data_IF_244706442643
#
_entry.id   IF_244706442643
#
_cell.length_a   1.000
_cell.length_b   1.000
_cell.length_c   1.000
_cell.angle_alpha   90.00
_cell.angle_beta   90.00
_cell.angle_gamma   90.00
#
_symmetry.space_group_name_H-M   'P 1'
#
loop_
_entity.id
_entity.type
_entity.pdbx_description
1 polymer ?
#
# COMPACT_ATOMS: atom_id res chain seq x y z
N UNK A 1 2.90 -19.39 34.56
CA UNK A 1 2.78 -18.16 33.95
C UNK A 1 4.55 -17.84 33.88
N UNK A 2 4.62 -17.24 32.69
CA UNK A 2 6.08 -16.54 32.30
C UNK A 2 6.46 -15.28 32.93
N UNK A 3 7.73 -14.88 33.45
CA UNK A 3 7.73 -13.78 33.99
C UNK A 3 8.87 -13.31 33.20
N UNK A 4 8.71 -12.12 32.34
CA UNK A 4 9.60 -10.89 32.04
C UNK A 4 10.24 -9.84 32.78
N UNK A 5 11.55 -9.21 32.91
CA UNK A 5 11.93 -8.48 33.15
C UNK A 5 12.48 -7.32 32.78
N UNK A 6 12.26 -6.11 32.43
CA UNK A 6 12.22 -4.76 31.88
C UNK A 6 13.30 -4.05 32.26
N UNK A 7 13.70 -3.69 31.73
CA UNK A 7 14.51 -2.33 32.04
C UNK A 7 14.30 -1.18 31.69
N UNK A 8 13.63 -0.13 32.37
CA UNK A 8 13.36 1.38 31.81
C UNK A 8 13.70 2.67 32.50
N UNK A 9 13.57 3.72 32.22
CA UNK A 9 14.14 4.82 33.31
C UNK A 9 12.81 5.39 34.61
N UNK A 10 13.64 5.52 35.34
CA UNK A 10 12.98 6.03 37.04
C UNK A 10 11.68 6.34 36.40
N UNK A 11 11.59 7.62 35.78
CA UNK A 11 10.52 9.04 35.09
C UNK A 11 9.41 7.81 34.01
N UNK A 12 9.97 6.56 33.62
CA UNK A 12 9.21 5.89 32.78
C UNK A 12 8.38 5.18 33.73
N UNK A 13 8.90 4.46 34.70
CA UNK A 13 8.35 3.46 35.73
C UNK A 13 7.14 3.91 36.34
N UNK A 14 7.13 5.50 36.78
CA UNK A 14 6.98 5.97 37.95
C UNK A 14 5.42 6.71 36.54
N UNK A 15 5.45 6.96 35.86
CA UNK A 15 4.76 7.35 34.34
C UNK A 15 3.78 6.23 34.38
N UNK A 16 4.36 4.67 33.94
CA UNK A 16 3.60 3.33 33.86
C UNK A 16 2.44 3.34 35.24
N UNK A 17 3.04 3.16 36.14
CA UNK A 17 2.57 3.08 37.40
C UNK A 17 1.15 3.64 37.40
N UNK A 18 1.46 5.38 37.22
CA UNK A 18 0.42 6.58 37.20
C UNK A 18 -0.83 5.78 36.10
N UNK A 19 -0.41 5.60 34.65
CA UNK A 19 -1.36 5.33 34.08
C UNK A 19 -2.00 4.05 34.27
N UNK A 20 -1.20 3.32 34.71
CA UNK A 20 -1.95 1.53 34.90
C UNK A 20 -3.15 1.58 36.03
N UNK A 21 -3.00 2.71 37.60
CA UNK A 21 -3.59 2.84 38.30
C UNK A 21 -5.30 3.83 37.59
N UNK A 22 -4.71 4.94 36.59
CA UNK A 22 -5.43 5.64 35.94
C UNK A 22 -6.78 4.25 34.90
N UNK A 23 -6.02 3.60 34.90
CA UNK A 23 -6.47 2.43 33.56
C UNK A 23 -7.69 1.73 34.28
N UNK A 24 -7.18 1.50 35.98
CA UNK A 24 -7.87 0.56 36.84
C UNK A 24 -6.99 -1.21 36.41
N UNK A 25 -5.91 -1.07 35.78
CA UNK A 25 -5.11 -1.81 35.39
C UNK A 25 -3.91 -2.12 36.29
N UNK A 26 -2.56 -3.11 36.26
CA UNK A 26 -1.52 -2.95 36.48
C UNK A 26 -0.94 -2.88 35.03
N UNK A 27 0.81 -2.64 35.97
CA UNK A 27 1.58 -2.08 35.17
C UNK A 27 2.26 -3.51 33.95
N UNK A 28 2.16 -4.62 34.89
CA UNK A 28 2.69 -6.34 34.09
C UNK A 28 1.42 -6.46 32.91
N UNK A 29 0.26 -6.12 33.25
CA UNK A 29 -0.96 -6.22 32.52
C UNK A 29 -1.04 -5.46 31.10
N UNK A 30 -0.82 -4.25 31.17
CA UNK A 30 -0.48 -3.28 30.59
C UNK A 30 0.36 -3.58 29.51
N UNK A 31 1.54 -4.16 29.78
CA UNK A 31 2.75 -4.70 29.24
C UNK A 31 2.31 -5.55 28.29
N UNK A 32 1.95 -6.76 29.12
CA UNK A 32 1.43 -8.04 28.70
C UNK A 32 0.35 -7.89 27.48
N UNK A 33 -0.61 -6.91 27.36
CA UNK A 33 -1.85 -6.72 26.44
C UNK A 33 -1.02 -5.63 25.48
N UNK A 34 -0.10 -5.00 25.24
CA UNK A 34 0.43 -4.75 24.41
C UNK A 34 1.75 -5.42 23.88
N UNK A 35 2.56 -6.14 24.07
CA UNK A 35 3.12 -7.57 24.05
C UNK A 35 2.07 -8.35 22.99
N UNK A 36 1.18 -8.35 23.30
CA UNK A 36 0.18 -9.40 22.69
C UNK A 36 -0.43 -8.69 21.72
N UNK A 37 -0.89 -7.62 21.53
CA UNK A 37 -1.31 -6.76 20.63
C UNK A 37 0.22 -6.74 19.20
N UNK A 38 1.31 -6.36 19.76
CA UNK A 38 2.38 -6.70 18.89
C UNK A 38 2.21 -7.70 18.00
N UNK A 39 2.45 -9.20 18.83
CA UNK A 39 2.67 -9.97 18.24
C UNK A 39 1.70 -10.49 17.20
N UNK A 40 0.31 -10.42 17.88
CA UNK A 40 -0.91 -10.57 16.98
C UNK A 40 -0.79 -9.49 15.44
N UNK A 41 -0.27 -8.17 15.45
CA UNK A 41 0.10 -7.61 14.27
C UNK A 41 1.25 -8.31 13.70
N UNK A 42 2.06 -8.45 14.23
CA UNK A 42 3.28 -9.37 13.63
C UNK A 42 2.60 -10.44 12.79
N UNK A 43 2.18 -11.40 13.54
CA UNK A 43 1.76 -12.84 12.57
C UNK A 43 0.13 -12.36 11.72
N UNK A 44 -0.56 -11.14 11.84
CA UNK A 44 -1.33 -11.01 11.10
C UNK A 44 -0.89 -10.42 9.70
N UNK A 45 0.88 -9.47 9.89
CA UNK A 45 1.56 -9.80 8.67
C UNK A 45 2.05 -10.43 8.11
N UNK A 46 2.54 -11.75 8.40
CA UNK A 46 3.22 -12.74 7.81
C UNK A 46 2.11 -13.82 7.25
N UNK A 47 1.02 -13.95 7.99
CA UNK A 47 -0.16 -14.43 7.76
C UNK A 47 -0.50 -14.12 6.03
N UNK A 48 -0.88 -12.59 6.11
CA UNK A 48 -1.21 -11.70 4.87
C UNK A 48 0.03 -11.88 3.86
N UNK A 49 0.94 -12.07 3.94
CA UNK A 49 2.23 -11.62 3.30
C UNK A 49 2.09 -13.43 2.60
N UNK A 50 2.18 -14.51 3.18
CA UNK A 50 1.79 -16.02 2.83
C UNK A 50 0.73 -15.95 1.71
N UNK A 51 -0.34 -15.51 2.48
CA UNK A 51 -1.66 -15.85 1.32
C UNK A 51 -1.54 -15.00 -0.04
N UNK A 52 -0.49 -13.72 0.18
CA UNK A 52 -0.57 -12.64 -0.89
C UNK A 52 0.75 -13.74 -1.63
N UNK A 53 1.47 -14.14 -1.12
CA UNK A 53 2.59 -14.59 -2.10
C UNK A 53 2.37 -16.19 -2.66
N UNK A 54 1.13 -17.01 -2.17
CA UNK A 54 0.85 -18.45 -2.61
C UNK A 54 -0.04 -18.29 -3.34
N UNK A 55 -0.98 -17.34 -3.51
CA UNK A 55 -1.88 -16.98 -4.77
C UNK A 55 -2.38 -17.35 -5.96
N UNK A 56 -2.90 -18.08 -6.31
CA UNK A 56 -2.97 -18.92 -7.62
C UNK A 56 -3.21 -18.06 -8.88
N UNK A 57 -3.85 -16.90 -8.87
CA UNK A 57 -3.74 -15.45 -9.58
C UNK A 57 -4.43 -16.09 -10.73
N UNK A 58 -5.66 -16.57 -10.94
CA UNK A 58 -6.10 -17.00 -12.61
C UNK A 58 -6.85 -16.03 -13.03
N UNK A 59 -7.50 -14.64 -12.34
CA UNK A 59 -8.19 -14.60 -13.06
C UNK A 59 -7.26 -13.47 -14.19
N UNK A 60 -8.84 -12.69 -15.15
CA UNK A 60 -8.13 -12.19 -16.45
C UNK A 60 -8.76 -11.17 -16.96
N UNK A 61 -8.91 -10.05 -16.43
CA UNK A 61 -10.00 -8.19 -16.82
C UNK A 61 -10.61 -8.90 -18.19
N UNK A 62 -9.65 -9.57 -19.39
CA UNK A 62 -10.67 -9.62 -20.95
C UNK A 62 -9.63 -8.84 -21.55
N UNK A 63 -10.02 -8.89 -23.15
CA UNK A 63 -9.21 -7.91 -24.30
C UNK A 63 -9.12 -6.60 -23.52
N UNK A 64 -10.10 -5.86 -23.12
CA UNK A 64 -10.42 -4.25 -23.22
C UNK A 64 -9.42 -3.92 -21.69
N UNK A 65 -8.06 -2.95 -22.01
CA UNK A 65 -7.33 -2.60 -20.62
C UNK A 65 -8.51 -2.26 -19.96
N UNK A 66 -8.52 -2.40 -18.72
CA UNK A 66 -9.37 -1.97 -17.47
C UNK A 66 -8.97 -0.51 -17.49
N UNK A 67 -10.02 0.49 -17.26
CA UNK A 67 -9.90 1.77 -16.57
C UNK A 67 -10.74 1.81 -15.70
N UNK A 68 -9.64 1.80 -14.45
CA UNK A 68 -9.65 2.59 -13.18
C UNK A 68 -11.08 3.16 -12.63
N UNK A 69 -11.75 2.13 -11.93
CA UNK A 69 -13.31 3.06 -11.62
C UNK A 69 -13.63 3.24 -10.46
N UNK A 70 -14.08 4.87 -9.89
CA UNK A 70 -14.53 5.20 -8.91
C UNK A 70 -14.45 6.54 -8.89
N UNK A 71 -12.68 7.27 -9.08
CA UNK A 71 -12.15 8.32 -9.08
C UNK A 71 -11.31 8.43 -10.33
N UNK A 72 -11.57 9.76 -11.49
CA UNK A 72 -11.02 9.87 -12.44
C UNK A 72 -9.50 9.61 -12.29
N UNK A 73 -9.18 8.51 -13.39
CA UNK A 73 -7.63 8.49 -13.34
C UNK A 73 -6.90 9.00 -14.82
N UNK A 74 -5.69 9.36 -14.77
CA UNK A 74 -5.01 9.36 -15.90
C UNK A 74 -4.47 7.94 -16.68
N UNK A 75 -4.72 7.95 -17.84
CA UNK A 75 -4.66 6.72 -18.49
C UNK A 75 -3.59 6.01 -18.74
N UNK A 76 -3.21 4.82 -18.69
CA UNK A 76 -2.27 3.94 -17.90
C UNK A 76 -0.85 4.70 -19.47
N UNK A 77 0.06 4.82 -18.76
CA UNK A 77 1.09 5.79 -19.76
C UNK A 77 2.02 4.39 -20.00
N UNK A 78 1.92 4.25 -21.82
CA UNK A 78 2.76 3.25 -22.16
C UNK A 78 4.17 3.88 -22.92
N UNK A 79 4.55 4.91 -21.89
CA UNK A 79 5.61 5.45 -22.92
C UNK A 79 7.16 4.46 -22.29
N UNK A 80 7.67 4.61 -23.64
CA UNK A 80 8.87 3.99 -23.68
C UNK A 80 10.18 4.67 -22.40
N UNK A 81 10.58 4.43 -21.98
CA UNK A 81 11.17 4.86 -20.72
C UNK A 81 13.04 3.60 -21.09
N UNK A 82 13.80 4.19 -21.07
CA UNK A 82 15.38 3.76 -20.94
C UNK A 82 15.32 2.48 -20.23
N UNK A 83 16.61 1.48 -20.25
CA UNK A 83 17.30 0.76 -19.38
C UNK A 83 16.72 0.85 -18.43
N UNK A 84 16.60 -0.24 -17.46
CA UNK A 84 16.13 -0.37 -15.78
C UNK A 84 16.50 0.26 -15.16
N UNK A 85 16.00 1.48 -14.53
CA UNK A 85 16.71 2.42 -13.75
C UNK A 85 16.53 1.40 -12.17
N UNK A 86 17.82 1.26 -11.38
CA UNK A 86 17.97 0.89 -10.00
C UNK A 86 17.67 1.70 -8.94
N UNK A 87 16.82 1.02 -8.15
CA UNK A 87 16.39 2.19 -6.85
C UNK A 87 16.44 1.17 -6.06
N UNK A 88 17.47 2.16 -5.05
CA UNK A 88 17.71 1.53 -3.63
C UNK A 88 16.65 2.26 -2.70
N UNK A 89 15.72 1.24 -2.01
CA UNK A 89 14.63 2.03 -1.25
C UNK A 89 15.08 2.25 0.28
N UNK A 90 14.97 3.40 0.64
CA UNK A 90 15.30 3.76 2.18
C UNK A 90 13.96 3.75 3.22
N UNK A 91 12.75 4.24 2.17
CA UNK A 91 11.76 4.82 2.51
C UNK A 91 10.68 3.98 1.85
N UNK A 92 9.33 3.83 2.88
CA UNK A 92 7.83 3.67 2.11
C UNK A 92 7.87 3.91 1.12
N UNK A 93 7.09 2.93 0.23
CA UNK A 93 6.70 2.89 -1.57
C UNK A 93 4.77 3.02 -1.46
N UNK A 94 4.38 4.08 -1.67
CA UNK A 94 2.99 3.84 -2.31
C UNK A 94 2.74 3.33 -3.45
N UNK A 95 1.28 2.22 -3.25
CA UNK A 95 0.62 1.30 -4.43
C UNK A 95 -0.21 1.75 -4.76
N UNK A 96 -0.30 2.34 -5.83
CA UNK A 96 -1.43 2.75 -6.68
C UNK A 96 -2.56 1.63 -7.12
N UNK A 97 -3.91 2.24 -7.50
CA UNK A 97 -5.01 1.01 -7.79
C UNK A 97 -4.49 0.21 -9.22
N UNK A 98 -3.66 0.62 -10.21
CA UNK A 98 -3.21 0.60 -11.29
C UNK A 98 -2.55 -0.81 -11.24
N UNK A 99 -1.62 -0.79 -10.55
CA UNK A 99 -0.39 -1.72 -9.95
C UNK A 99 -1.26 -3.00 -9.18
N UNK A 100 -2.43 -2.54 -8.41
CA UNK A 100 -2.81 -3.65 -7.70
C UNK A 100 -3.89 -4.84 -8.93
N UNK A 101 -4.49 -3.69 -9.87
CA UNK A 101 -4.78 -4.83 -11.02
C UNK A 101 -4.24 -5.57 -11.25
N UNK A 102 -3.11 -4.60 -11.88
CA UNK A 102 -2.01 -5.53 -12.83
C UNK A 102 -1.32 -6.55 -11.93
N UNK A 103 -1.72 -6.60 -10.57
CA UNK A 103 -1.16 -7.86 -9.83
C UNK A 103 -2.01 -9.00 -9.51
N UNK A 104 -2.89 -8.81 -10.02
CA UNK A 104 -4.40 -9.88 -9.81
C UNK A 104 -4.73 -10.31 -11.73
N UNK A 105 -4.21 -9.45 -12.26
CA UNK A 105 -4.82 -9.51 -14.09
C UNK A 105 -3.52 -10.51 -14.62
N UNK A 106 -3.72 -11.63 -15.11
CA UNK A 106 -2.90 -12.92 -15.55
C UNK A 106 -3.15 -12.79 -16.86
N UNK A 107 -3.85 -11.76 -17.49
CA UNK A 107 -3.82 -11.57 -19.26
C UNK A 107 -2.80 -11.06 -19.64
N UNK A 108 -1.91 -10.30 -19.33
CA UNK A 108 -0.28 -9.83 -19.65
C UNK A 108 0.42 -9.94 -18.50
N UNK A 109 0.95 -10.75 -18.77
CA UNK A 109 1.94 -11.63 -17.90
C UNK A 109 3.24 -11.23 -17.53
N UNK A 110 3.78 -9.93 -19.22
CA UNK A 110 4.63 -8.96 -19.33
C UNK A 110 4.72 -8.18 -18.71
N UNK A 111 3.52 -7.76 -17.73
CA UNK A 111 3.44 -6.33 -16.98
C UNK A 111 3.44 -7.00 -15.81
N UNK A 112 2.42 -8.39 -15.65
CA UNK A 112 1.97 -8.72 -14.51
C UNK A 112 3.57 -9.02 -13.62
N UNK A 113 4.16 -9.86 -14.20
CA UNK A 113 5.65 -10.22 -13.47
C UNK A 113 6.43 -9.39 -13.26
N UNK A 114 6.92 -8.19 -13.40
CA UNK A 114 8.13 -7.20 -12.87
C UNK A 114 6.85 -6.29 -11.67
N UNK A 115 5.46 -6.10 -11.88
CA UNK A 115 4.14 -5.91 -11.04
C UNK A 115 4.36 -6.61 -9.63
N UNK A 116 4.73 -8.15 -9.74
CA UNK A 116 4.79 -8.73 -8.50
C UNK A 116 6.42 -8.83 -7.81
N UNK A 117 6.91 -8.94 -8.99
CA UNK A 117 8.33 -8.57 -8.36
C UNK A 117 8.48 -7.59 -7.56
N UNK A 118 8.22 -6.54 -7.92
CA UNK A 118 8.33 -5.23 -7.15
C UNK A 118 7.04 -5.34 -5.34
N UNK A 119 6.15 -5.80 -6.09
CA UNK A 119 5.23 -6.07 -4.79
C UNK A 119 6.26 -7.18 -3.79
N UNK A 120 6.78 -8.05 -4.40
CA UNK A 120 6.64 -9.44 -3.67
C UNK A 120 8.06 -8.87 -2.33
N UNK A 121 8.92 -7.69 -2.98
CA UNK A 121 10.09 -6.73 -2.44
C UNK A 121 9.27 -5.82 -1.14
N UNK A 122 8.38 -5.61 -1.76
CA UNK A 122 7.64 -3.95 -0.62
C UNK A 122 6.90 -4.75 0.28
N UNK A 123 6.15 -6.32 0.10
CA UNK A 123 5.88 -6.77 1.17
C UNK A 123 7.19 -7.73 2.34
N UNK A 124 7.96 -8.03 1.60
CA UNK A 124 9.10 -9.25 2.45
C UNK A 124 9.72 -7.73 3.31
N UNK A 125 10.47 -6.36 2.75
CA UNK A 125 10.97 -5.55 3.47
C UNK A 125 9.83 -4.29 4.28
N UNK A 126 8.49 -4.66 3.97
CA UNK A 126 7.62 -4.22 4.89
C UNK A 126 7.36 -2.61 4.54
N UNK A 127 7.72 -2.06 2.99
CA UNK A 127 7.59 -1.31 2.60
C UNK A 127 6.29 -0.74 2.18
N UNK A 128 5.56 -1.49 1.59
CA UNK A 128 4.46 -1.20 0.67
C UNK A 128 3.67 -0.55 1.60
N UNK A 129 2.57 0.91 0.88
CA UNK A 129 1.40 1.45 1.62
C UNK A 129 0.67 1.20 0.44
N UNK A 130 -0.69 1.40 1.05
CA UNK A 130 -2.12 1.80 0.17
C UNK A 130 -2.88 2.99 0.84
N UNK A 131 -4.22 3.09 -0.15
CA UNK A 131 -5.15 3.96 0.96
C UNK A 131 -6.06 3.43 0.87
N UNK A 132 -6.99 3.75 1.75
CA UNK A 132 -8.75 3.23 1.34
C UNK A 132 -9.47 3.23 0.02
N UNK A 133 -8.66 4.58 -0.28
CA UNK A 133 -9.74 4.89 -1.66
C UNK A 133 -8.95 3.78 -2.50
N UNK A 134 -7.42 3.60 -2.84
CA UNK A 134 -7.04 2.70 -3.57
C UNK A 134 -7.71 1.40 -3.76
N UNK A 135 -8.25 0.87 -2.44
CA UNK A 135 -8.53 -0.65 -2.12
C UNK A 135 -10.18 -0.30 -2.76
N UNK A 136 -11.13 0.69 -2.50
CA UNK A 136 -11.93 1.31 -2.97
C UNK A 136 -12.01 0.85 -4.53
N UNK A 137 -11.26 1.51 -5.15
CA UNK A 137 -11.31 1.73 -6.33
C UNK A 137 -10.84 0.35 -7.02
N UNK A 138 -9.97 -0.47 -6.71
CA UNK A 138 -9.66 -1.24 -6.48
C UNK A 138 -10.73 -2.69 -6.71
N UNK A 139 -11.52 -2.85 -5.33
CA UNK A 139 -12.85 -3.40 -5.85
C UNK A 139 -14.09 -2.96 -6.68
N UNK A 140 -14.33 -1.77 -7.30
CA UNK A 140 -15.27 -1.15 -7.87
C UNK A 140 -14.46 -2.16 -9.81
N UNK A 141 -13.25 -1.80 -9.49
CA UNK A 141 -12.86 -1.72 -11.26
C UNK A 141 -12.64 -3.39 -11.41
N UNK A 142 -11.98 -4.03 -10.67
CA UNK A 142 -12.29 -5.54 -10.92
C UNK A 142 -13.26 -6.27 -10.93
N UNK A 143 -14.54 -6.44 -10.19
CA UNK A 143 -16.03 -6.69 -10.03
C UNK A 143 -16.99 -5.93 -10.93
N UNK A 144 -16.87 -4.88 -11.37
CA UNK A 144 -17.70 -4.10 -12.55
C UNK A 144 -16.75 -3.67 -13.28
N UNK A 145 -15.69 -2.74 -13.67
CA UNK A 145 -15.55 -2.08 -14.42
C UNK A 145 -14.74 -3.11 -15.84
N UNK A 146 -14.37 -4.27 -14.95
CA UNK A 146 -13.78 -5.17 -16.28
C UNK A 146 -14.50 -5.97 -17.12
N UNK A 147 -13.63 -6.39 -18.21
CA UNK A 147 -14.91 -7.11 -19.17
C UNK A 147 -15.16 -8.48 -18.40
N UNK A 148 -14.52 -8.86 -17.92
CA UNK A 148 -14.68 -10.36 -17.11
C UNK A 148 -14.62 -9.90 -15.89
N UNK A 149 -15.45 -10.39 -15.22
CA UNK A 149 -15.63 -9.28 -13.55
C UNK A 149 -14.87 -10.22 -12.88
N UNK A 150 -13.97 -9.65 -11.99
CA UNK A 150 -13.31 -10.76 -10.43
C UNK A 150 -14.62 -11.50 -9.98
N UNK A 151 -14.61 -12.47 -9.22
CA UNK A 151 -15.60 -12.82 -7.93
C UNK A 151 -15.90 -12.24 -6.84
N UNK A 152 -16.26 -11.93 -6.49
CA UNK A 152 -16.89 -10.74 -4.82
C UNK A 152 -15.89 -11.56 -4.13
N UNK A 153 -15.92 -12.82 -4.09
CA UNK A 153 -14.82 -13.29 -2.46
C UNK A 153 -13.29 -13.09 -2.84
N UNK A 154 -13.05 -13.13 -4.14
CA UNK A 154 -11.61 -13.22 -4.37
C UNK A 154 -11.04 -11.48 -4.06
N UNK A 155 -11.72 -10.66 -4.97
CA UNK A 155 -11.58 -9.22 -4.64
C UNK A 155 -11.70 -9.24 -3.18
N UNK A 156 -12.54 -9.62 -2.34
CA UNK A 156 -11.91 -9.09 -1.28
C UNK A 156 -11.10 -9.60 0.04
N UNK A 157 -10.86 -11.10 -0.40
CA UNK A 157 -9.68 -11.80 -0.42
C UNK A 157 -8.41 -11.02 -0.46
N UNK A 158 -8.36 -10.15 -1.34
CA UNK A 158 -7.00 -9.41 -2.31
C UNK A 158 -7.14 -8.28 -0.94
N UNK A 159 -8.12 -7.92 -0.56
CA UNK A 159 -8.34 -6.47 -0.16
C UNK A 159 -8.10 -6.58 1.58
N UNK A 160 -8.42 -8.06 1.78
CA UNK A 160 -8.39 -8.54 3.30
C UNK A 160 -7.03 -8.87 3.87
N UNK A 161 -5.71 -8.57 2.54
CA UNK A 161 -4.10 -8.84 2.48
C UNK A 161 -3.91 -7.91 3.08
N UNK A 162 -3.91 -7.01 1.44
CA UNK A 162 -3.53 -5.53 1.94
C UNK A 162 -3.58 -4.66 3.23
N UNK A 163 -5.37 -5.12 3.85
CA UNK A 163 -5.43 -4.26 5.07
C UNK A 163 -4.20 -4.54 6.62
N UNK A 164 -3.21 -5.30 6.22
CA UNK A 164 -1.86 -5.17 7.22
C UNK A 164 -0.86 -4.65 6.67
N UNK A 165 -1.10 -4.11 5.15
CA UNK A 165 -0.65 -2.61 5.12
C UNK A 165 -0.76 -1.18 6.00
N UNK A 166 -1.75 -1.45 6.59
CA UNK A 166 -2.38 -0.51 7.59
C UNK A 166 -2.77 0.67 6.44
N UNK A 167 -3.87 0.52 5.82
CA UNK A 167 -3.84 1.21 4.81
C UNK A 167 -4.25 3.20 5.20
N UNK A 168 -3.48 3.89 4.69
CA UNK A 168 -3.97 5.19 4.65
C UNK A 168 -5.40 5.90 4.61
N UNK A 169 -5.93 6.66 5.62
CA UNK A 169 -7.73 6.58 5.69
C UNK A 169 -7.50 8.18 4.68
N UNK A 170 -8.43 8.85 3.92
CA UNK A 170 -8.44 10.26 2.94
C UNK A 170 -9.23 10.69 4.30
N UNK A 171 -8.37 12.05 4.70
CA UNK A 171 -9.45 13.00 5.59
C UNK A 171 -8.65 14.57 5.19
N UNK A 172 -9.52 15.51 5.91
CA UNK A 172 -9.74 16.55 5.22
C UNK A 172 -8.44 17.00 5.20
N UNK A 173 -6.74 17.09 6.02
CA UNK A 173 -5.53 17.20 5.28
C UNK A 173 -5.20 16.96 3.94
N UNK A 174 -5.66 15.37 3.56
CA UNK A 174 -4.84 15.02 2.34
C UNK A 174 -5.98 15.24 0.87
N UNK A 175 -7.18 16.02 1.56
CA UNK A 175 -8.00 16.62 0.52
C UNK A 175 -7.00 17.82 0.41
N UNK A 176 -6.88 18.60 1.02
CA UNK A 176 -6.41 19.84 0.47
C UNK A 176 -4.76 19.84 0.33
N UNK A 177 -4.16 18.99 0.00
CA UNK A 177 -3.04 18.59 -0.43
C UNK A 177 -2.91 18.11 -1.86
N UNK A 178 -4.54 16.98 -2.06
CA UNK A 178 -4.59 16.88 -2.98
C UNK A 178 -4.97 18.06 -4.19
N UNK A 179 -5.80 19.23 -3.78
CA UNK A 179 -6.43 20.38 -4.33
C UNK A 179 -5.03 20.86 -4.86
N UNK A 180 -4.05 20.84 -3.91
CA UNK A 180 -3.11 22.04 -4.14
C UNK A 180 -2.01 21.15 -5.07
N UNK A 181 -2.11 19.74 -5.57
CA UNK A 181 -1.87 19.19 -6.72
C UNK A 181 -2.19 19.04 -7.80
N UNK A 182 -3.43 19.18 -7.88
CA UNK A 182 -4.57 19.19 -9.11
C UNK A 182 -4.13 20.64 -9.33
N UNK A 183 -4.46 21.52 -8.80
CA UNK A 183 -4.55 22.93 -9.38
C UNK A 183 -2.87 23.25 -10.09
N UNK A 184 -1.91 22.80 -9.55
CA UNK A 184 -0.38 22.88 -9.71
C UNK A 184 0.05 22.08 -11.07
N UNK A 185 -0.37 20.43 -11.14
CA UNK A 185 -0.26 19.90 -12.41
C UNK A 185 -1.01 19.37 -12.99
N UNK A 186 -2.46 19.79 -12.57
CA UNK A 186 -3.27 19.47 -14.06
C UNK A 186 -3.59 17.55 -13.93
N UNK A 187 -3.16 17.50 -13.23
CA UNK A 187 -3.53 15.69 -13.22
C UNK A 187 -4.97 15.07 -12.85
N UNK A 188 -5.42 14.15 -13.16
CA UNK A 188 -6.64 13.71 -12.73
C UNK A 188 -6.42 13.34 -10.99
N UNK A 189 -7.93 13.90 -10.96
CA UNK A 189 -8.42 13.75 -9.24
C UNK A 189 -8.16 12.65 -8.77
N UNK A 190 -8.10 11.80 -9.05
CA UNK A 190 -7.85 9.79 -8.60
C UNK A 190 -6.29 9.82 -8.70
N UNK A 191 -5.39 10.78 -9.00
CA UNK A 191 -4.11 10.38 -9.17
C UNK A 191 -3.33 11.72 -7.99
N UNK A 192 -4.03 12.71 -8.02
CA UNK A 192 -3.81 13.47 -6.65
C UNK A 192 -4.48 13.36 -5.38
N UNK A 193 -5.02 12.50 -5.01
CA UNK A 193 -5.61 11.37 -4.01
C UNK A 193 -4.62 10.61 -3.85
N UNK A 194 -3.84 10.01 -4.39
CA UNK A 194 -2.89 8.81 -4.27
C UNK A 194 -1.37 9.52 -4.12
N UNK A 195 -1.23 10.40 -4.86
CA UNK A 195 -0.16 11.47 -4.10
C UNK A 195 -0.08 12.14 -2.95
N UNK A 196 -1.56 12.40 -2.53
CA UNK A 196 -1.59 13.36 -1.28
C UNK A 196 -1.65 12.23 -0.22
N UNK A 197 -2.14 11.18 -0.83
CA UNK A 197 -2.02 9.83 0.57
C UNK A 197 -0.30 9.09 0.70
N UNK A 198 -0.17 9.55 -0.57
CA UNK A 198 1.81 8.85 -0.64
C UNK A 198 2.68 9.58 0.25
N UNK A 199 2.00 11.08 0.34
CA UNK A 199 3.02 11.63 1.31
C UNK A 199 2.70 12.08 2.41
N UNK A 200 1.27 12.11 2.69
CA UNK A 200 1.16 11.83 3.89
C UNK A 200 1.18 10.21 4.86
N UNK A 201 1.23 9.62 4.14
CA UNK A 201 1.79 7.93 4.81
C UNK A 201 3.37 8.20 4.31
N UNK A 202 4.01 8.83 4.66
CA UNK A 202 5.74 9.15 4.52
C UNK A 202 6.58 8.40 3.24
N UNK A 203 5.92 8.21 2.33
CA UNK A 203 6.53 7.41 1.01
C UNK A 203 6.82 8.78 0.69
N UNK A 204 8.36 8.26 -0.32
CA UNK A 204 9.18 9.43 -1.00
C UNK A 204 8.74 8.80 -2.48
N UNK A 205 7.88 7.79 -3.11
CA UNK A 205 8.10 6.74 -4.19
C UNK A 205 6.27 6.61 -4.36
N UNK A 206 5.71 6.84 -5.13
CA UNK A 206 4.59 6.15 -5.73
C UNK A 206 4.85 4.55 -6.69
N UNK A 207 4.70 4.01 -6.93
CA UNK A 207 4.26 2.74 -7.74
C UNK A 207 3.32 2.99 -8.76
N UNK A 208 3.11 3.12 -9.23
CA UNK A 208 1.74 3.77 -10.69
C UNK A 208 2.18 3.34 -12.08
N UNK A 209 1.06 2.57 -12.49
CA UNK A 209 1.30 2.66 -14.23
C UNK A 209 0.61 3.88 -14.86
N UNK A 210 0.06 4.81 -14.28
CA UNK A 210 -0.82 5.73 -14.75
C UNK A 210 -0.15 6.88 -15.27
N UNK A 211 1.23 7.29 -14.36
CA UNK A 211 1.61 8.90 -14.31
C UNK A 211 3.06 8.35 -15.03
N UNK A 212 4.07 9.05 -15.58
CA UNK A 212 5.62 9.18 -16.43
C UNK A 212 6.12 8.45 -15.27
N UNK A 213 7.29 7.52 -15.25
CA UNK A 213 8.55 7.14 -14.44
C UNK A 213 9.33 8.55 -14.51
N UNK A 214 9.95 8.41 -13.18
CA UNK A 214 10.69 9.46 -12.49
C UNK A 214 10.15 10.93 -12.95
N UNK A 215 8.73 11.07 -12.96
CA UNK A 215 7.90 12.69 -12.50
C UNK A 215 8.05 12.41 -11.34
N UNK A 216 7.87 13.88 -10.45
CA UNK A 216 8.21 13.97 -9.27
C UNK A 216 6.63 15.33 -8.84
N UNK A 217 6.22 14.84 -8.11
CA UNK A 217 4.95 15.52 -7.67
C UNK A 217 4.91 15.57 -6.37
N UNK A 218 5.20 17.08 -5.67
CA UNK A 218 5.28 17.17 -4.56
C UNK A 218 6.22 16.74 -3.53
N UNK A 219 7.30 16.24 -3.93
CA UNK A 219 8.20 15.25 -3.44
C UNK A 219 8.37 14.08 -3.63
N UNK A 220 6.85 13.38 -4.08
CA UNK A 220 7.26 12.01 -4.39
C UNK A 220 7.39 11.60 -6.06
N UNK A 221 7.96 10.78 -5.89
CA UNK A 221 8.89 10.37 -6.96
C UNK A 221 7.48 8.79 -7.81
N UNK A 222 7.56 9.17 -9.30
CA UNK A 222 6.39 8.22 -9.97
C UNK A 222 7.80 6.55 -10.16
N UNK A 223 7.16 5.33 -9.67
CA UNK A 223 8.24 4.55 -10.14
C UNK A 223 7.12 3.70 -10.83
N UNK A 224 7.52 3.30 -12.13
CA UNK A 224 6.72 2.35 -13.13
C UNK A 224 7.37 0.90 -12.57
N UNK A 225 6.67 -0.01 -12.76
CA UNK A 225 7.68 -1.34 -12.75
C UNK A 225 8.09 -2.05 -13.78
N UNK A 226 7.54 -1.18 -15.08
CA UNK A 226 8.50 -2.12 -16.37
C UNK A 226 9.97 -1.28 -16.43
N UNK A 227 9.99 -0.47 -15.59
CA UNK A 227 10.93 0.81 -16.04
C UNK A 227 12.08 0.87 -14.83
N UNK A 228 12.16 0.24 -13.65
CA UNK A 228 12.78 0.21 -12.18
C UNK A 228 12.47 -0.74 -11.88
N UNK A 229 13.93 -1.34 -11.44
CA UNK A 229 14.08 -2.47 -10.82
C UNK A 229 14.65 -2.33 -8.91
N UNK A 230 13.40 -2.78 -8.46
CA UNK A 230 13.39 -1.91 -6.76
C UNK A 230 14.97 -2.87 -6.19
N UNK A 231 15.39 -2.70 -5.12
CA UNK A 231 16.42 -2.94 -4.22
C UNK A 231 16.29 -2.57 -2.84
N UNK A 232 16.72 -3.01 -1.71
CA UNK A 232 17.21 -2.68 -0.45
C UNK A 232 18.68 -2.62 -0.18
N UNK A 233 19.22 -1.62 0.44
CA UNK A 233 20.41 -1.23 0.88
C UNK A 233 21.32 -2.34 1.25
#
# INVERSE_FOLDING_TARGET
MKNVTITVDDPVLEWARIEAARRGTSVSRMVGDFLGEMQRREDAYERAYLAWRTDERTWRAGAAAWRIHGFERSPAHVGEAPQPLQRSLEQPVFVDTAVLVAAEDGADAALQAPVLACLDLLWRERLGRVSSQVLAEFYDTVTRAASAPMPHGDARAAIRRYHSWTPWQIDAATLETAWALEARHQLAWGDCLALAAAQHSGCASLLSLSLPQGAQYGGVEVLHPLHCALAVP
#
